data_IF_306060160529
#
_entry.id   IF_306060160529
#
_cell.length_a   1.000
_cell.length_b   1.000
_cell.length_c   1.000
_cell.angle_alpha   90.00
_cell.angle_beta   90.00
_cell.angle_gamma   90.00
#
_symmetry.space_group_name_H-M   'P 1'
#
loop_
_entity.id
_entity.type
_entity.pdbx_description
1 polymer ?
#
# COMPACT_ATOMS: atom_id res chain seq x y z
N UNK A 1 -20.49 10.21 -33.28
CA UNK A 1 -18.91 9.58 -33.06
C UNK A 1 -19.37 8.93 -32.48
N UNK A 2 -18.92 7.51 -33.09
CA UNK A 2 -18.90 6.10 -31.93
C UNK A 2 -18.04 6.68 -31.01
N UNK A 3 -18.46 6.59 -29.77
CA UNK A 3 -17.93 6.86 -28.60
C UNK A 3 -16.76 5.27 -28.56
N UNK A 4 -15.95 5.40 -28.71
CA UNK A 4 -15.53 3.59 -28.26
C UNK A 4 -15.68 3.21 -26.94
N UNK A 5 -16.09 1.60 -26.78
CA UNK A 5 -16.67 1.36 -25.76
C UNK A 5 -15.68 1.46 -24.78
N UNK A 6 -16.19 1.94 -23.23
CA UNK A 6 -15.21 2.02 -22.10
C UNK A 6 -14.96 0.60 -21.52
N UNK A 7 -13.10 0.70 -21.76
CA UNK A 7 -12.27 -0.38 -21.07
C UNK A 7 -12.96 -1.14 -19.89
N UNK A 8 -12.94 -2.63 -20.15
CA UNK A 8 -13.68 -3.17 -18.81
C UNK A 8 -12.24 -2.82 -18.04
N UNK A 9 -12.08 -2.77 -16.46
CA UNK A 9 -10.67 -3.34 -15.57
C UNK A 9 -10.65 -4.66 -15.57
N UNK A 10 -9.77 -5.25 -14.99
CA UNK A 10 -9.62 -6.17 -14.31
C UNK A 10 -8.21 -6.06 -13.24
N UNK A 11 -8.23 -6.44 -12.34
CA UNK A 11 -7.44 -6.28 -11.25
C UNK A 11 -7.00 -7.90 -10.66
N UNK A 12 -5.96 -7.51 -9.73
CA UNK A 12 -5.38 -9.50 -9.23
C UNK A 12 -4.90 -8.46 -7.72
N UNK A 13 -5.77 -9.21 -7.07
CA UNK A 13 -5.39 -8.81 -5.57
C UNK A 13 -4.65 -9.96 -4.23
N UNK A 14 -4.77 -10.07 -3.43
CA UNK A 14 -4.25 -10.87 -2.26
C UNK A 14 -4.13 -9.92 -0.98
N UNK A 15 -3.97 -11.11 -0.43
CA UNK A 15 -3.74 -10.80 1.45
C UNK A 15 -2.53 -10.43 1.88
N UNK A 16 -1.73 -10.24 0.71
CA UNK A 16 -0.26 -9.37 0.87
C UNK A 16 0.93 -10.84 1.03
N UNK A 17 2.17 -10.76 0.13
CA UNK A 17 2.96 -11.98 0.49
C UNK A 17 1.79 -13.13 -0.53
N UNK A 18 1.04 -13.04 -1.09
CA UNK A 18 0.09 -14.11 -0.87
C UNK A 18 0.01 -14.90 -3.05
N UNK A 19 0.54 -13.69 -3.56
CA UNK A 19 1.20 -14.05 -5.21
C UNK A 19 -0.21 -13.77 -6.34
N UNK A 20 -0.76 -12.28 -5.50
CA UNK A 20 -1.74 -11.98 -6.73
C UNK A 20 -0.38 -11.45 -8.23
N UNK A 21 0.29 -11.07 -7.97
CA UNK A 21 1.24 -11.33 -9.03
C UNK A 21 1.34 -11.99 -9.99
N UNK A 22 1.30 -12.96 -9.76
CA UNK A 22 0.91 -14.32 -10.52
C UNK A 22 -0.03 -14.40 -11.37
N UNK A 23 -1.56 -14.35 -11.02
CA UNK A 23 -3.13 -13.08 -11.87
C UNK A 23 -2.18 -12.15 -12.72
N UNK A 24 -1.73 -11.54 -12.56
CA UNK A 24 -1.37 -10.53 -13.13
C UNK A 24 -0.51 -10.29 -14.33
N UNK A 25 0.36 -11.75 -13.98
CA UNK A 25 1.16 -12.17 -15.21
C UNK A 25 0.43 -13.52 -16.10
N UNK A 26 -0.22 -13.85 -15.90
CA UNK A 26 -1.03 -14.96 -16.34
C UNK A 26 -1.86 -13.64 -17.26
N UNK A 27 -3.05 -12.81 -16.60
CA UNK A 27 -3.42 -11.84 -17.50
C UNK A 27 -2.61 -11.16 -18.46
N UNK A 28 -1.27 -10.44 -18.16
CA UNK A 28 -1.03 -9.97 -19.25
C UNK A 28 -0.10 -10.87 -20.72
N UNK A 29 -0.51 -12.22 -20.22
CA UNK A 29 -0.20 -13.32 -21.42
C UNK A 29 -1.24 -12.89 -22.75
N UNK A 30 -2.48 -12.21 -22.16
CA UNK A 30 -3.57 -11.77 -23.37
C UNK A 30 -3.67 -11.07 -24.45
N UNK A 31 -2.96 -10.82 -25.50
CA UNK A 31 -3.17 -9.39 -27.05
C UNK A 31 -4.31 -8.81 -26.37
N UNK A 32 -5.41 -8.87 -25.71
CA UNK A 32 -6.46 -8.24 -25.63
C UNK A 32 -6.25 -7.45 -24.15
N UNK A 33 -5.08 -7.52 -23.75
CA UNK A 33 -5.28 -6.75 -22.14
C UNK A 33 -3.70 -5.98 -22.57
N UNK A 34 -4.65 -4.71 -21.84
CA UNK A 34 -2.90 -3.91 -21.84
C UNK A 34 -2.68 -3.73 -20.80
N UNK A 35 -1.55 -3.81 -19.74
CA UNK A 35 -1.20 -4.14 -18.35
C UNK A 35 -0.46 -3.29 -18.10
N UNK A 36 -0.69 -2.84 -16.70
CA UNK A 36 0.04 -1.39 -16.13
C UNK A 36 1.42 -2.30 -15.16
N UNK A 37 1.25 -4.12 -15.64
CA UNK A 37 2.77 -4.45 -14.64
C UNK A 37 2.01 -4.84 -13.48
N UNK A 38 2.58 -5.36 -12.29
CA UNK A 38 2.52 -6.51 -11.03
C UNK A 38 3.75 -4.92 -10.24
N UNK A 39 4.33 -4.40 -10.87
CA UNK A 39 5.49 -3.54 -10.42
C UNK A 39 4.45 -1.92 -10.05
N UNK A 40 3.52 -1.57 -10.73
CA UNK A 40 2.33 -0.90 -10.39
C UNK A 40 1.20 -0.96 -9.37
N UNK A 41 1.05 -0.76 -7.92
CA UNK A 41 0.20 -1.47 -7.07
C UNK A 41 -1.02 0.04 -7.37
N UNK A 42 -1.73 0.08 -7.97
CA UNK A 42 -2.60 1.27 -7.81
C UNK A 42 -3.66 1.10 -7.13
N UNK A 43 -3.27 1.61 -5.73
CA UNK A 43 -4.13 1.15 -4.26
C UNK A 43 -5.43 2.62 -3.77
N UNK A 44 -5.29 3.75 -4.75
CA UNK A 44 -6.28 4.66 -4.53
C UNK A 44 -7.41 4.87 -4.22
N UNK A 45 -8.34 3.60 -4.39
CA UNK A 45 -9.50 3.33 -3.90
C UNK A 45 -9.76 3.04 -2.74
N UNK A 46 -8.70 2.00 -2.34
CA UNK A 46 -8.76 1.40 -0.95
C UNK A 46 -7.57 1.88 0.20
N UNK A 47 -6.51 2.23 -0.39
CA UNK A 47 -5.61 3.57 0.38
C UNK A 47 -6.21 4.11 0.96
N UNK A 48 -5.69 4.23 2.53
CA UNK A 48 -6.12 5.47 3.58
C UNK A 48 -6.65 6.95 2.55
N UNK A 49 -7.44 7.22 2.93
CA UNK A 49 -8.14 9.11 2.54
C UNK A 49 -8.20 8.87 0.71
N UNK A 50 -8.75 7.52 0.67
CA UNK A 50 -9.16 6.61 -0.94
C UNK A 50 -10.22 6.97 -0.92
N UNK A 51 -11.28 6.67 -2.03
CA UNK A 51 -12.45 6.63 -2.64
C UNK A 51 -13.52 6.04 -1.60
N UNK A 52 -13.25 4.78 -0.69
CA UNK A 52 -13.79 4.48 0.01
C UNK A 52 -14.10 5.02 1.51
N UNK A 53 -13.03 6.13 2.14
CA UNK A 53 -13.14 7.02 3.45
C UNK A 53 -13.89 7.99 2.81
N UNK A 54 -13.49 8.51 1.30
CA UNK A 54 -14.50 9.73 1.32
C UNK A 54 -16.15 9.21 1.17
N UNK A 55 -16.37 8.39 0.95
CA UNK A 55 -17.79 7.60 0.50
C UNK A 55 -17.99 7.60 1.65
N UNK A 56 -17.20 6.67 2.61
CA UNK A 56 -17.54 6.64 4.40
C UNK A 56 -18.30 7.61 5.02
N UNK A 57 -17.40 9.27 4.65
CA UNK A 57 -17.48 10.26 5.18
C UNK A 57 -19.00 11.06 4.93
N UNK A 58 -19.09 10.54 3.50
CA UNK A 58 -20.56 10.57 2.65
C UNK A 58 -22.23 9.96 3.20
N UNK A 59 -21.68 9.06 3.09
CA UNK A 59 -22.47 8.13 4.17
C UNK A 59 -23.10 8.61 5.84
N UNK A 60 -21.88 9.20 6.46
CA UNK A 60 -21.86 9.74 7.33
C UNK A 60 -23.30 10.94 7.53
N UNK A 61 -22.56 11.86 6.69
CA UNK A 61 -23.19 13.06 6.49
C UNK A 61 -22.57 14.32 7.69
N UNK A 62 -21.48 14.11 7.77
CA UNK A 62 -21.26 14.89 9.24
C UNK A 62 -20.26 16.29 8.79
N UNK A 63 -20.78 17.50 8.08
CA UNK A 63 -20.55 18.45 7.54
C UNK A 63 -18.72 18.44 7.51
N UNK A 64 -18.48 18.55 9.14
CA UNK A 64 -16.61 18.32 8.87
C UNK A 64 -15.84 17.36 8.40
N UNK A 65 -16.27 16.30 8.31
CA UNK A 65 -16.05 15.30 8.42
C UNK A 65 -15.86 15.00 6.94
N UNK A 66 -16.85 15.24 6.09
CA UNK A 66 -16.78 15.64 4.32
C UNK A 66 -15.98 16.86 4.36
N UNK A 67 -15.93 17.84 4.79
CA UNK A 67 -14.37 18.50 4.51
C UNK A 67 -13.26 17.65 4.67
N UNK A 68 -13.01 17.31 5.40
CA UNK A 68 -11.49 16.63 5.57
C UNK A 68 -11.38 15.82 4.93
N UNK A 69 -12.41 14.54 4.44
CA UNK A 69 -12.39 13.30 3.59
C UNK A 69 -12.03 14.00 2.11
N UNK A 70 -12.66 15.53 1.34
CA UNK A 70 -12.49 15.97 0.35
C UNK A 70 -10.92 16.34 0.09
N UNK A 71 -10.45 17.03 1.12
CA UNK A 71 -9.12 17.18 1.31
C UNK A 71 -7.99 16.32 1.58
N UNK A 72 -8.10 15.12 2.22
CA UNK A 72 -7.33 14.19 2.44
C UNK A 72 -7.26 13.53 1.20
N UNK A 73 -8.39 13.30 0.24
CA UNK A 73 -8.24 12.52 -0.83
C UNK A 73 -7.67 13.69 -1.70
N UNK A 74 -7.97 14.57 -2.00
CA UNK A 74 -6.68 15.69 -2.88
C UNK A 74 -5.60 15.54 -2.61
N UNK A 75 -5.30 15.79 -0.75
CA UNK A 75 -3.83 15.72 -1.07
C UNK A 75 -3.32 13.86 -1.09
N UNK A 76 -3.59 13.14 -1.00
CA UNK A 76 -3.45 11.75 -1.66
C UNK A 76 -3.30 11.81 -2.82
N UNK A 77 -4.30 12.12 -3.90
CA UNK A 77 -4.28 12.53 -4.76
C UNK A 77 -3.18 13.41 -5.84
N UNK A 78 -3.08 14.14 -5.30
CA UNK A 78 -1.54 15.07 -5.06
C UNK A 78 -0.27 14.26 -5.26
N UNK A 79 -0.25 13.41 -4.02
CA UNK A 79 0.86 13.16 -3.64
C UNK A 79 1.13 11.46 -4.71
N UNK A 80 0.43 11.18 -5.06
CA UNK A 80 0.21 10.26 -6.21
C UNK A 80 0.41 10.53 -7.32
N UNK A 81 -0.41 11.68 -7.74
CA UNK A 81 0.11 12.44 -9.00
C UNK A 81 2.06 13.13 -8.94
N UNK A 82 2.37 12.45 -7.96
CA UNK A 82 3.46 12.72 -8.33
C UNK A 82 5.18 11.62 -8.16
N UNK A 83 4.08 10.65 -8.61
CA UNK A 83 4.61 9.50 -8.77
C UNK A 83 4.82 8.91 -9.85
N UNK A 84 5.62 8.81 -10.14
CA UNK A 84 6.06 8.01 -12.05
C UNK A 84 5.56 7.54 -12.48
N UNK A 85 5.13 5.81 -11.88
CA UNK A 85 4.03 4.98 -12.42
C UNK A 85 2.67 5.75 -12.61
N UNK A 86 2.24 6.56 -11.92
CA UNK A 86 0.55 7.46 -12.00
C UNK A 86 1.25 8.19 -13.05
N UNK A 87 1.84 9.27 -12.65
CA UNK A 87 2.20 10.20 -14.30
C UNK A 87 2.37 9.75 -15.21
N UNK A 88 3.07 8.27 -15.82
CA UNK A 88 3.11 7.37 -16.61
C UNK A 88 1.83 6.89 -17.21
N UNK A 89 0.66 6.11 -15.99
CA UNK A 89 -0.43 5.82 -16.81
C UNK A 89 -1.95 6.62 -16.58
N UNK A 90 -1.38 7.66 -16.68
CA UNK A 90 -2.69 8.29 -16.18
C UNK A 90 -2.33 9.94 -16.62
N UNK A 91 -1.15 10.25 -17.78
CA UNK A 91 -0.86 10.71 -18.72
C UNK A 91 -0.50 12.46 -17.63
N UNK A 92 -0.32 12.28 -16.63
CA UNK A 92 -0.32 13.24 -15.84
C UNK A 92 -1.38 14.08 -15.29
N UNK A 93 -2.45 13.20 -15.65
CA UNK A 93 -3.86 14.00 -15.40
C UNK A 93 -4.43 13.72 -13.84
N UNK A 94 -4.16 13.08 -13.10
CA UNK A 94 -4.45 11.94 -12.07
C UNK A 94 -5.36 13.10 -10.82
N UNK A 95 -3.77 13.95 -10.17
CA UNK A 95 -4.46 14.83 -9.49
C UNK A 95 -5.89 16.23 -10.07
N UNK A 96 -5.67 16.65 -11.68
CA UNK A 96 -6.14 16.95 -12.08
C UNK A 96 -7.45 16.38 -12.33
N UNK A 97 -7.81 15.60 -12.62
CA UNK A 97 -9.33 14.79 -12.88
C UNK A 97 -9.77 14.49 -11.36
N UNK A 98 -8.80 13.97 -10.09
CA UNK A 98 -9.63 14.30 -9.07
C UNK A 98 -9.72 15.71 -8.59
N UNK A 99 -9.86 16.39 -8.05
CA UNK A 99 -10.00 18.17 -8.42
C UNK A 99 -11.68 17.93 -9.39
N UNK A 100 -11.33 18.03 -10.48
CA UNK A 100 -12.85 17.61 -10.90
C UNK A 100 -13.62 16.89 -10.79
N UNK A 101 -13.53 15.38 -9.85
CA UNK A 101 -14.21 14.54 -9.15
C UNK A 101 -14.89 15.59 -8.12
N UNK A 102 -13.64 15.83 -7.07
CA UNK A 102 -14.49 16.41 -5.95
C UNK A 102 -15.41 17.52 -5.84
N UNK A 103 -14.93 18.62 -6.99
CA UNK A 103 -16.07 19.67 -7.89
C UNK A 103 -17.46 18.92 -8.07
N UNK A 104 -17.77 18.12 -8.85
CA UNK A 104 -18.67 17.15 -9.45
C UNK A 104 -19.39 17.13 -8.16
N UNK A 105 -18.79 16.23 -7.21
CA UNK A 105 -19.41 16.04 -5.74
C UNK A 105 -19.87 16.98 -4.96
N UNK A 106 -19.12 18.16 -4.72
CA UNK A 106 -19.50 19.28 -3.50
C UNK A 106 -20.67 20.28 -4.00
N UNK A 107 -21.53 20.34 -3.12
CA UNK A 107 -22.43 21.31 -3.55
C UNK A 107 -22.15 22.68 -3.27
N UNK A 108 -21.26 22.84 -2.86
CA UNK A 108 -20.90 24.27 -2.59
C UNK A 108 -19.24 24.42 -1.75
N UNK A 109 -18.44 25.15 -2.25
CA UNK A 109 -17.59 25.46 -2.25
C UNK A 109 -16.97 27.22 -1.23
N UNK A 110 -16.46 27.10 -0.02
CA UNK A 110 -16.28 28.47 0.21
C UNK A 110 -15.09 28.93 1.06
N UNK A 111 -14.48 30.02 1.35
CA UNK A 111 -13.30 30.27 2.39
C UNK A 111 -13.80 30.19 3.87
N UNK A 112 -13.46 28.77 4.18
CA UNK A 112 -13.88 28.73 6.03
C UNK A 112 -13.29 28.10 6.70
N UNK A 113 -13.34 27.81 7.92
CA UNK A 113 -12.38 26.79 9.33
C UNK A 113 -13.31 26.41 10.14
N UNK A 114 -13.05 25.39 10.72
CA UNK A 114 -12.91 25.12 11.93
C UNK A 114 -11.46 24.31 12.54
N UNK A 115 -11.33 23.92 13.56
CA UNK A 115 -9.89 23.49 14.21
C UNK A 115 -9.58 22.28 13.51
N UNK A 116 -9.64 21.68 12.82
CA UNK A 116 -8.88 20.93 11.73
C UNK A 116 -8.65 21.33 9.95
N UNK A 117 -9.23 22.40 9.61
CA UNK A 117 -9.29 22.66 8.71
C UNK A 117 -7.83 22.87 7.78
N UNK A 118 -6.64 23.13 8.78
CA UNK A 118 -5.27 22.76 7.93
C UNK A 118 -4.58 21.41 7.56
N UNK A 119 -5.38 20.19 8.20
CA UNK A 119 -4.78 19.29 8.53
C UNK A 119 -3.48 18.67 7.36
N UNK A 120 -4.35 18.93 6.33
CA UNK A 120 -4.15 18.42 4.87
C UNK A 120 -2.87 19.58 4.50
N UNK A 121 -3.00 20.70 4.86
CA UNK A 121 -2.44 21.66 4.12
C UNK A 121 -0.49 21.99 4.71
N UNK A 122 0.30 21.80 4.12
CA UNK A 122 1.59 22.67 4.68
C UNK A 122 1.49 23.99 4.39
N UNK A 123 1.20 24.28 5.75
CA UNK A 123 1.80 26.35 6.03
C UNK A 123 3.02 26.62 5.59
N UNK A 124 2.91 27.54 4.33
CA UNK A 124 4.25 27.99 4.60
C UNK A 124 4.73 29.23 5.46
N UNK A 125 6.04 29.60 5.58
CA UNK A 125 6.20 30.80 6.49
C UNK A 125 5.69 31.85 5.93
N UNK A 126 5.69 32.68 4.39
CA UNK A 126 4.56 33.68 4.05
C UNK A 126 3.27 33.21 4.39
N UNK A 127 2.74 32.61 4.13
CA UNK A 127 1.15 32.14 4.59
C UNK A 127 0.77 32.25 5.78
N UNK A 128 1.83 31.82 6.59
CA UNK A 128 1.88 32.04 8.29
C UNK A 128 1.85 33.49 8.73
N UNK A 129 2.99 34.16 8.12
CA UNK A 129 2.84 35.71 8.25
C UNK A 129 1.52 36.04 8.08
N UNK A 130 0.97 35.81 6.57
CA UNK A 130 -0.09 36.55 6.26
C UNK A 130 -1.54 36.07 7.17
N UNK A 131 -1.75 34.73 7.41
CA UNK A 131 -2.35 34.78 8.75
C UNK A 131 -2.21 35.38 9.97
N UNK A 132 -1.15 35.55 10.51
CA UNK A 132 -0.67 37.05 11.72
C UNK A 132 -1.45 37.80 11.60
N UNK A 133 -1.28 38.91 10.47
CA UNK A 133 -1.42 40.04 10.09
C UNK A 133 -3.23 40.06 9.74
N UNK A 134 -3.89 39.20 9.46
CA UNK A 134 -5.21 38.88 9.71
C UNK A 134 -5.74 39.00 10.76
N UNK A 135 -5.45 38.28 11.96
CA UNK A 135 -5.83 38.28 13.15
C UNK A 135 -5.37 39.64 14.12
N UNK A 136 -4.62 39.91 13.61
CA UNK A 136 -3.86 41.43 14.24
C UNK A 136 -5.26 42.33 13.67
N UNK A 137 -5.73 42.35 12.05
CA UNK A 137 -6.43 43.20 11.10
C UNK A 137 -7.66 43.34 12.03
N UNK A 138 -7.94 42.15 12.38
CA UNK A 138 -9.62 41.38 12.66
C UNK A 138 -9.42 42.31 14.23
N UNK A 139 -8.79 41.61 14.91
CA UNK A 139 -8.43 42.38 16.84
C UNK A 139 -8.50 43.66 16.80
N UNK A 140 -7.70 44.14 15.77
CA UNK A 140 -8.07 45.99 15.60
C UNK A 140 -8.98 46.57 15.26
N UNK A 141 -10.22 46.23 14.62
CA UNK A 141 -11.37 46.26 13.70
C UNK A 141 -12.55 45.70 15.04
N UNK A 142 -12.18 44.77 15.25
CA UNK A 142 -13.52 44.38 16.49
C UNK A 142 -12.99 44.93 17.95
N UNK A 143 -12.10 45.26 18.77
CA UNK A 143 -12.03 45.87 19.82
C UNK A 143 -12.95 47.21 19.97
N UNK A 144 -13.06 48.04 18.91
CA UNK A 144 -14.48 49.05 19.44
C UNK A 144 -15.60 48.81 19.54
N UNK A 145 -16.20 47.18 18.81
CA UNK A 145 -17.69 46.87 19.14
C UNK A 145 -18.36 46.21 20.16
N UNK A 146 -19.89 46.89 20.18
CA UNK A 146 -20.57 46.60 21.06
C UNK A 146 -21.21 45.23 20.31
N UNK A 147 -21.69 43.72 21.12
CA UNK A 147 -22.42 42.67 20.66
C UNK A 147 -23.49 43.39 21.25
N UNK A 148 -24.77 42.94 20.34
CA UNK A 148 -26.29 43.19 20.58
C UNK A 148 -26.54 41.28 20.83
N UNK A 149 -25.66 40.47 20.68
CA UNK A 149 -25.83 39.08 20.83
C UNK A 149 -25.49 38.85 22.17
N UNK A 150 -26.69 38.00 23.19
CA UNK A 150 -26.44 37.56 24.23
C UNK A 150 -25.63 36.27 24.26
N UNK A 151 -24.45 36.22 25.01
CA UNK A 151 -23.85 34.60 24.74
C UNK A 151 -23.09 34.46 26.60
N UNK A 152 -24.00 33.36 26.99
CA UNK A 152 -24.04 33.43 28.61
C UNK A 152 -22.50 33.25 29.55
N UNK A 153 -21.62 32.47 28.08
CA UNK A 153 -20.65 31.75 28.40
C UNK A 153 -19.14 33.09 28.07
N UNK A 154 -19.54 34.21 28.04
CA UNK A 154 -18.36 35.06 27.70
C UNK A 154 -17.87 35.11 26.08
N UNK A 155 -18.29 33.85 25.54
CA UNK A 155 -17.70 34.12 23.93
C UNK A 155 -17.57 35.51 23.21
N UNK A 156 -16.47 35.60 22.91
CA UNK A 156 -16.03 36.25 21.90
C UNK A 156 -16.09 36.14 20.37
N UNK A 157 -16.27 36.90 19.40
CA UNK A 157 -15.62 36.26 18.35
C UNK A 157 -14.19 36.64 18.03
N UNK A 158 -13.58 35.19 17.79
CA UNK A 158 -12.28 35.69 17.24
C UNK A 158 -12.02 34.96 15.62
N UNK A 159 -10.96 35.92 14.88
CA UNK A 159 -10.44 35.31 13.49
C UNK A 159 -9.44 33.99 13.70
N UNK A 160 -10.57 33.22 12.64
CA UNK A 160 -10.02 31.54 12.30
C UNK A 160 -9.20 31.99 11.48
N UNK A 161 -8.15 31.91 10.91
CA UNK A 161 -7.61 32.01 9.19
C UNK A 161 -8.28 30.71 8.58
N UNK A 162 -9.00 31.21 7.40
CA UNK A 162 -9.31 30.13 6.49
C UNK A 162 -8.78 29.44 5.39
N UNK A 163 -9.22 28.59 4.73
CA UNK A 163 -8.72 27.75 3.58
C UNK A 163 -10.37 27.60 2.87
N UNK A 164 -9.90 27.18 1.59
CA UNK A 164 -11.35 25.85 1.13
C UNK A 164 -11.61 24.91 1.51
N UNK A 165 -13.53 24.96 1.99
CA UNK A 165 -14.20 24.47 2.51
C UNK A 165 -15.22 23.63 1.74
N UNK A 166 -15.14 22.27 1.72
CA UNK A 166 -15.95 21.09 1.02
C UNK A 166 -17.60 21.12 1.40
N UNK A 167 -18.43 21.43 0.91
CA UNK A 167 -19.74 21.02 1.39
C UNK A 167 -20.00 20.10 0.53
N UNK A 168 -20.56 18.48 0.52
CA UNK A 168 -20.54 17.48 0.12
C UNK A 168 -22.34 16.84 0.46
N UNK A 169 -22.97 17.23 -0.28
CA UNK A 169 -24.35 16.61 0.14
C UNK A 169 -24.19 15.02 0.32
N UNK A 170 -25.35 14.17 0.91
CA UNK A 170 -25.56 13.03 0.60
C UNK A 170 -26.14 12.93 -0.93
N UNK A 171 -25.43 12.95 -1.75
CA UNK A 171 -25.79 12.59 -2.97
C UNK A 171 -26.24 11.54 -3.39
N UNK A 172 -27.18 11.18 -4.07
CA UNK A 172 -28.03 10.25 -4.55
C UNK A 172 -26.82 9.49 -6.14
N UNK A 173 -26.22 10.75 -6.45
CA UNK A 173 -25.40 10.45 -7.64
C UNK A 173 -23.89 9.88 -7.43
N UNK A 174 -23.83 9.95 -6.26
CA UNK A 174 -22.08 9.11 -5.70
C UNK A 174 -21.30 8.49 -6.93
N UNK A 175 -22.10 6.89 -7.06
CA UNK A 175 -21.46 6.15 -7.85
C UNK A 175 -21.42 6.13 -9.28
N UNK A 176 -22.54 7.38 -9.25
CA UNK A 176 -22.34 7.43 -11.09
C UNK A 176 -20.97 8.33 -11.43
N UNK A 177 -21.06 9.54 -10.36
CA UNK A 177 -20.40 10.22 -10.48
C UNK A 177 -18.90 9.91 -10.12
N UNK A 178 -18.62 9.21 -9.47
CA UNK A 178 -17.14 8.37 -9.22
C UNK A 178 -16.78 7.28 -10.57
N UNK A 179 -17.80 6.57 -11.15
CA UNK A 179 -17.96 5.66 -12.21
C UNK A 179 -17.35 6.51 -13.50
N UNK A 180 -18.00 7.62 -13.35
CA UNK A 180 -17.69 8.76 -14.25
C UNK A 180 -16.32 8.95 -14.07
N UNK A 181 -15.71 9.85 -12.85
CA UNK A 181 -14.16 10.10 -12.90
C UNK A 181 -13.31 8.43 -13.09
N UNK A 182 -13.82 7.51 -12.62
CA UNK A 182 -12.90 6.30 -12.89
C UNK A 182 -12.63 6.30 -13.94
N UNK A 183 -14.16 6.23 -15.27
CA UNK A 183 -13.67 6.01 -16.51
C UNK A 183 -13.09 6.77 -17.51
N UNK A 184 -13.24 8.33 -16.52
CA UNK A 184 -12.47 9.23 -17.50
C UNK A 184 -11.29 9.13 -17.10
N UNK A 185 -10.37 8.87 -16.05
CA UNK A 185 -8.75 8.18 -15.55
C UNK A 185 -8.83 6.86 -16.65
N UNK A 186 -9.13 5.93 -17.17
CA UNK A 186 -8.50 4.79 -17.96
C UNK A 186 -8.90 5.16 -19.44
N UNK A 187 -9.86 5.48 -19.74
CA UNK A 187 -10.13 6.42 -20.99
C UNK A 187 -9.07 7.45 -21.51
N UNK A 188 -8.19 7.49 -21.26
CA UNK A 188 -7.04 8.37 -21.29
C UNK A 188 -6.40 8.30 -22.98
N UNK A 189 -6.75 7.85 -23.53
CA UNK A 189 -6.10 7.33 -25.33
C UNK A 189 -4.62 6.84 -25.18
N UNK A 190 -4.11 6.49 -24.01
CA UNK A 190 -2.87 5.47 -24.07
C UNK A 190 -3.41 3.61 -24.10
N UNK A 191 -4.57 3.47 -23.97
CA UNK A 191 -4.87 2.54 -23.73
C UNK A 191 -5.98 1.99 -24.80
N UNK A 192 -5.66 1.18 -25.41
CA UNK A 192 -6.84 0.47 -26.55
C UNK A 192 -7.21 -0.72 -26.80
N UNK A 193 -6.90 -1.79 -26.11
CA UNK A 193 -7.57 -2.88 -25.96
C UNK A 193 -8.19 -2.78 -24.96
N UNK A 194 -9.58 -3.99 -25.20
CA UNK A 194 -10.69 -4.05 -24.46
C UNK A 194 -10.72 -4.19 -22.69
N UNK A 195 -9.70 -4.56 -22.41
CA UNK A 195 -9.18 -4.72 -20.86
C UNK A 195 -8.26 -4.15 -20.58
N UNK A 196 -8.18 -3.51 -19.66
CA UNK A 196 -6.89 -2.42 -18.60
C UNK A 196 -6.87 -3.20 -17.26
N UNK A 197 -5.58 -4.06 -17.32
CA UNK A 197 -5.21 -4.59 -15.76
C UNK A 197 -4.08 -3.73 -15.12
N UNK A 198 -4.84 -3.76 -13.82
CA UNK A 198 -4.19 -2.71 -12.99
C UNK A 198 -3.94 -3.70 -11.77
N UNK A 199 -2.58 -3.72 -10.83
CA UNK A 199 -1.91 -4.47 -9.83
C UNK A 199 -2.97 -4.09 -8.67
N UNK A 200 -3.44 -4.60 -7.61
CA UNK A 200 -4.23 -3.98 -6.25
C UNK A 200 -5.14 -3.25 -6.68
N UNK A 201 -5.66 -3.18 -7.35
CA UNK A 201 -6.71 -1.99 -7.79
C UNK A 201 -8.18 -1.61 -6.65
N UNK A 202 -8.34 -3.00 -6.53
CA UNK A 202 -9.32 -3.69 -5.44
C UNK A 202 -8.73 -4.43 -4.36
N UNK A 203 -9.07 -4.12 -2.52
CA UNK A 203 -8.73 -4.67 -1.91
C UNK A 203 -9.21 -6.16 -1.90
N UNK A 204 -9.03 -7.73 -1.95
CA UNK A 204 -9.47 -9.02 -1.69
C UNK A 204 -10.48 -8.81 -0.32
N UNK A 205 -11.30 -7.69 -0.12
CA UNK A 205 -12.46 -7.57 0.90
C UNK A 205 -13.51 -6.31 -0.01
N UNK A 206 -15.02 -7.10 0.77
CA UNK A 206 -15.90 -5.76 0.34
C UNK A 206 -16.10 -5.58 -1.29
N UNK A 207 -15.51 -6.57 -2.30
CA UNK A 207 -16.07 -6.39 -3.78
C UNK A 207 -17.69 -6.19 -3.82
N UNK A 208 -18.84 -6.40 -3.01
CA UNK A 208 -19.90 -5.63 -3.48
C UNK A 208 -19.90 -3.91 -3.66
N UNK A 209 -19.07 -3.21 -2.58
CA UNK A 209 -18.98 -1.88 -2.59
C UNK A 209 -17.64 -1.24 -3.51
N UNK A 210 -16.96 -1.97 -3.29
CA UNK A 210 -16.42 -1.49 -4.81
C UNK A 210 -15.95 -1.70 -5.75
N UNK A 211 -16.92 -2.38 -6.28
CA UNK A 211 -17.60 -2.72 -7.52
C UNK A 211 -18.61 -1.56 -8.16
N UNK A 212 -19.31 -1.03 -7.17
CA UNK A 212 -20.07 -0.37 -7.35
C UNK A 212 -19.08 0.95 -7.98
N UNK A 213 -18.39 1.41 -8.10
CA UNK A 213 -17.54 2.89 -8.15
C UNK A 213 -17.20 2.64 -9.93
N UNK A 214 -17.06 1.25 -10.30
CA UNK A 214 -17.17 0.47 -11.75
C UNK A 214 -18.11 0.55 -13.07
N UNK A 215 -18.37 0.98 -13.75
CA UNK A 215 -19.08 0.41 -14.74
C UNK A 215 -19.03 -1.71 -14.93
N UNK A 216 -17.96 -1.82 -15.22
CA UNK A 216 -17.68 -3.26 -15.41
C UNK A 216 -16.03 -3.02 -14.76
N UNK A 217 -15.77 -3.98 -13.87
CA UNK A 217 -14.45 -4.73 -13.38
C UNK A 217 -14.53 -5.99 -12.61
N UNK A 218 -13.73 -7.05 -13.26
CA UNK A 218 -13.31 -8.65 -12.48
C UNK A 218 -11.83 -8.16 -12.07
N UNK A 219 -12.04 -9.28 -10.75
CA UNK A 219 -10.82 -9.25 -9.56
C UNK A 219 -9.96 -10.78 -9.67
N UNK A 220 -9.35 -11.10 -10.30
CA UNK A 220 -8.63 -12.46 -9.76
C UNK A 220 -8.12 -12.02 -8.00
N UNK A 221 -8.24 -13.11 -6.92
CA UNK A 221 -8.15 -13.13 -5.98
C UNK A 221 -7.07 -14.35 -5.66
N UNK A 222 -6.04 -14.36 -5.77
CA UNK A 222 -4.78 -14.89 -5.14
C UNK A 222 -4.44 -15.11 -3.95
N UNK A 223 -4.47 -16.51 -3.13
CA UNK A 223 -3.77 -16.69 -2.10
C UNK A 223 -2.78 -18.01 -2.19
N UNK A 224 -2.30 -18.53 -0.81
CA UNK A 224 -1.06 -18.43 -0.99
C UNK A 224 -1.08 -19.89 0.23
N UNK A 225 -0.74 -21.05 0.46
CA UNK A 225 -0.91 -22.11 1.27
C UNK A 225 -0.41 -21.77 2.79
N UNK A 226 -1.24 -21.67 3.63
CA UNK A 226 -0.74 -20.74 5.38
C UNK A 226 0.91 -21.05 5.67
N UNK A 227 1.34 -22.35 5.28
CA UNK A 227 2.56 -22.98 5.82
C UNK A 227 3.55 -22.62 4.77
N UNK A 228 3.45 -22.50 3.98
CA UNK A 228 4.35 -21.53 2.65
C UNK A 228 4.13 -20.35 2.88
N UNK A 229 3.27 -19.47 3.45
CA UNK A 229 3.26 -18.43 3.94
C UNK A 229 3.67 -18.04 5.04
N UNK A 230 3.70 -18.73 5.99
CA UNK A 230 4.84 -18.21 6.97
C UNK A 230 5.88 -18.83 7.11
N UNK A 231 6.17 -20.17 6.61
CA UNK A 231 7.51 -20.46 5.71
C UNK A 231 8.70 -19.46 5.62
N UNK A 232 7.97 -18.75 4.02
CA UNK A 232 8.60 -17.78 3.38
C UNK A 232 8.70 -16.52 4.61
N UNK A 233 7.72 -16.04 5.10
CA UNK A 233 7.88 -15.23 6.24
C UNK A 233 9.20 -15.53 7.04
N UNK A 234 8.93 -16.33 7.50
CA UNK A 234 10.10 -16.59 8.47
C UNK A 234 11.43 -16.66 8.73
N UNK A 235 11.33 -16.99 6.99
CA UNK A 235 13.29 -17.58 6.43
C UNK A 235 13.20 -16.44 5.76
N UNK A 236 12.61 -15.46 4.63
CA UNK A 236 13.45 -14.80 3.65
C UNK A 236 13.01 -13.35 3.66
N UNK A 237 11.44 -13.50 4.41
CA UNK A 237 10.86 -12.06 3.64
C UNK A 237 10.68 -10.86 5.10
N UNK A 238 10.62 -11.49 6.06
CA UNK A 238 10.79 -10.91 7.04
C UNK A 238 9.51 -9.31 7.46
N UNK A 239 8.68 -9.50 6.48
CA UNK A 239 7.78 -8.13 6.69
C UNK A 239 6.80 -8.02 8.05
N UNK A 240 7.28 -6.88 8.43
CA UNK A 240 6.19 -6.39 9.98
C UNK A 240 4.77 -6.65 9.79
N UNK A 241 4.16 -6.46 8.63
CA UNK A 241 2.58 -6.50 8.73
C UNK A 241 1.95 -8.09 9.01
N UNK A 242 2.93 -9.24 8.78
CA UNK A 242 2.58 -10.60 8.83
C UNK A 242 3.06 -10.75 10.21
N UNK A 243 2.81 -11.34 11.29
CA UNK A 243 2.74 -11.90 12.70
C UNK A 243 3.40 -12.83 12.70
N UNK A 244 4.40 -13.62 12.19
CA UNK A 244 5.15 -14.70 12.59
C UNK A 244 5.92 -15.32 13.43
N UNK A 245 6.06 -13.91 14.65
CA UNK A 245 7.00 -14.33 15.99
C UNK A 245 5.98 -15.26 16.76
N UNK A 246 4.64 -15.09 16.42
CA UNK A 246 4.22 -16.27 17.37
C UNK A 246 3.09 -17.01 16.64
N UNK A 247 3.21 -18.16 16.37
CA UNK A 247 1.90 -19.21 15.26
C UNK A 247 0.46 -18.72 15.66
N UNK A 248 0.46 -18.57 17.45
CA UNK A 248 -0.81 -18.54 17.33
C UNK A 248 -1.22 -17.12 16.70
N UNK A 249 -0.56 -16.16 17.36
CA UNK A 249 -0.79 -14.47 16.53
C UNK A 249 -0.98 -14.86 15.02
N UNK A 250 -0.06 -15.60 14.24
CA UNK A 250 -0.13 -15.93 12.70
C UNK A 250 -1.53 -16.20 12.05
N UNK A 251 -2.29 -17.68 13.10
CA UNK A 251 -3.15 -18.42 12.95
C UNK A 251 -4.78 -17.34 13.07
N UNK A 252 -4.60 -16.51 13.86
CA UNK A 252 -5.48 -15.59 14.05
C UNK A 252 -5.85 -14.68 13.48
N UNK A 253 -4.85 -14.09 13.05
CA UNK A 253 -4.19 -13.17 11.75
C UNK A 253 -4.62 -13.54 10.26
N UNK A 254 -4.51 -15.26 10.15
CA UNK A 254 -4.85 -15.38 8.83
C UNK A 254 -6.43 -15.98 8.87
N UNK A 255 -6.78 -16.07 9.77
CA UNK A 255 -8.49 -16.55 10.28
C UNK A 255 -9.09 -15.05 9.53
N UNK A 256 -8.87 -14.13 10.84
CA UNK A 256 -9.24 -12.93 10.48
C UNK A 256 -9.27 -11.86 9.09
N UNK A 257 -8.07 -12.40 8.08
CA UNK A 257 -8.04 -11.53 7.15
C UNK A 257 -8.30 -12.50 6.26
N UNK A 258 -8.86 -13.50 6.35
CA UNK A 258 -10.01 -14.23 5.26
C UNK A 258 -10.62 -14.25 5.55
N UNK A 259 -11.60 -13.82 6.28
CA UNK A 259 -12.91 -14.42 7.04
C UNK A 259 -14.19 -14.18 6.04
N UNK A 260 -14.13 -12.86 4.65
CA UNK A 260 -14.55 -12.99 3.62
C UNK A 260 -14.78 -13.44 2.36
N UNK A 261 -13.55 -14.47 2.24
CA UNK A 261 -12.70 -15.32 1.45
C UNK A 261 -14.15 -16.18 0.68
N UNK A 262 -14.78 -16.64 1.55
CA UNK A 262 -15.65 -17.57 1.21
C UNK A 262 -16.74 -16.60 -0.07
N UNK A 263 -17.04 -15.63 0.56
CA UNK A 263 -17.89 -14.52 -0.13
C UNK A 263 -17.54 -14.45 -2.13
N UNK A 264 -16.19 -14.53 -2.02
CA UNK A 264 -15.61 -14.38 -3.39
C UNK A 264 -16.30 -15.27 -5.04
N UNK A 265 -16.06 -16.94 -4.38
CA UNK A 265 -16.85 -17.86 -5.21
C UNK A 265 -18.68 -17.92 -5.06
N UNK A 266 -19.14 -17.25 -3.67
CA UNK A 266 -20.81 -17.23 -3.50
C UNK A 266 -21.36 -15.43 -3.91
N UNK A 267 -21.15 -14.39 -2.97
CA UNK A 267 -22.06 -13.66 -3.09
C UNK A 267 -21.17 -12.57 -4.07
N UNK A 268 -20.06 -12.90 -4.46
CA UNK A 268 -19.31 -11.70 -5.37
C UNK A 268 -18.70 -12.49 -6.59
N UNK A 269 -19.52 -14.05 -7.26
CA UNK A 269 -18.82 -14.51 -8.22
C UNK A 269 -18.71 -14.07 -9.66
N UNK A 270 -19.47 -12.99 -9.80
CA UNK A 270 -19.64 -12.06 -10.63
C UNK A 270 -18.73 -11.33 -11.36
N UNK A 271 -18.30 -10.96 -10.39
CA UNK A 271 -17.18 -9.58 -9.96
C UNK A 271 -15.88 -9.79 -9.46
N UNK A 272 -15.64 -10.96 -8.80
CA UNK A 272 -14.07 -12.08 -8.15
C UNK A 272 -14.64 -13.70 -8.85
N UNK A 273 -12.98 -13.72 -8.94
CA UNK A 273 -13.00 -15.73 -8.71
C UNK A 273 -11.29 -15.57 -7.98
N UNK A 274 -11.81 -16.53 -7.07
CA UNK A 274 -10.90 -16.98 -6.05
C UNK A 274 -10.04 -17.79 -6.80
N UNK A 275 -8.58 -18.33 -6.42
CA UNK A 275 -7.43 -18.99 -6.78
C UNK A 275 -6.79 -19.26 -6.21
N UNK A 276 -6.02 -20.46 -6.00
CA UNK A 276 -5.17 -20.75 -5.18
C UNK A 276 -3.51 -20.24 -6.03
N UNK A 277 -2.74 -20.15 -5.47
CA UNK A 277 -1.47 -19.34 -6.07
C UNK A 277 -0.89 -21.31 -6.64
N UNK A 278 -0.76 -21.95 -5.84
CA UNK A 278 -0.60 -23.30 -6.26
C UNK A 278 -1.05 -23.89 -7.09
N UNK A 279 -2.94 -24.27 -7.10
CA UNK A 279 -3.40 -24.06 -8.38
C UNK A 279 -3.00 -23.46 -9.56
N UNK A 280 -2.43 -22.38 -9.85
CA UNK A 280 -1.53 -21.53 -10.94
C UNK A 280 -0.56 -22.55 -11.38
N UNK A 281 0.35 -23.34 -10.38
CA UNK A 281 1.67 -23.60 -10.35
C UNK A 281 1.14 -25.35 -10.68
N UNK A 282 0.06 -26.18 -10.46
CA UNK A 282 0.20 -27.64 -10.09
C UNK A 282 -1.46 -27.79 -11.28
N UNK A 283 -2.01 -27.07 -11.62
CA UNK A 283 -3.06 -27.18 -12.67
C UNK A 283 -2.79 -25.96 -13.31
N UNK A 284 -2.10 -25.56 -13.96
CA UNK A 284 -1.78 -24.56 -14.80
C UNK A 284 -3.00 -24.89 -16.19
N UNK A 285 -3.15 -25.42 -16.67
CA UNK A 285 -4.09 -25.32 -17.97
C UNK A 285 -5.82 -25.48 -17.32
N UNK A 286 -5.96 -26.00 -15.96
CA UNK A 286 -7.12 -26.25 -15.56
C UNK A 286 -7.77 -24.68 -15.01
N UNK A 287 -6.74 -24.24 -14.11
CA UNK A 287 -6.55 -22.77 -13.70
C UNK A 287 -7.10 -21.72 -14.57
N UNK A 288 -6.15 -21.90 -15.77
CA UNK A 288 -6.46 -20.70 -17.27
C UNK A 288 -8.00 -20.92 -17.81
N UNK A 289 -8.88 -22.30 -18.48
CA UNK A 289 -9.80 -22.45 -18.57
C UNK A 289 -10.84 -21.44 -17.22
N UNK A 290 -10.57 -21.36 -16.18
CA UNK A 290 -11.30 -21.00 -15.19
C UNK A 290 -11.23 -19.55 -15.55
N UNK A 291 -10.19 -19.18 -15.57
CA UNK A 291 -9.98 -17.71 -15.86
C UNK A 291 -9.97 -16.82 -16.88
N UNK A 292 -10.29 -18.08 -17.64
CA UNK A 292 -10.85 -17.35 -19.66
C UNK A 292 -12.63 -17.19 -19.20
N UNK A 293 -12.87 -18.10 -18.80
CA UNK A 293 -14.06 -18.56 -18.34
C UNK A 293 -15.03 -17.52 -17.85
N UNK A 294 -13.97 -16.61 -16.62
CA UNK A 294 -14.50 -16.17 -15.26
C UNK A 294 -14.47 -14.75 -16.58
N UNK A 295 -13.06 -14.39 -17.18
CA UNK A 295 -12.91 -13.10 -17.68
C UNK A 295 -14.19 -13.10 -19.10
N UNK A 296 -14.04 -13.79 -19.56
CA UNK A 296 -14.34 -13.89 -21.49
C UNK A 296 -13.31 -13.63 -22.42
N UNK A 297 -12.22 -14.21 -22.00
CA UNK A 297 -10.90 -14.37 -22.62
C UNK A 297 -11.06 -15.64 -23.46
N UNK A 298 -10.37 -15.04 -24.82
CA UNK A 298 -10.34 -16.10 -26.18
C UNK A 298 -9.16 -17.05 -26.07
N UNK A 299 -9.44 -18.26 -26.57
CA UNK A 299 -7.65 -18.82 -26.45
C UNK A 299 -7.15 -17.98 -27.45
N UNK A 300 -7.52 -17.74 -28.46
CA UNK A 300 -6.36 -17.03 -29.73
C UNK A 300 -6.05 -15.77 -29.30
N UNK A 301 -6.15 -15.49 -28.21
CA UNK A 301 -5.82 -13.90 -27.78
C UNK A 301 -4.69 -14.07 -26.97
N UNK A 302 -4.63 -15.42 -26.63
CA UNK A 302 -3.34 -15.88 -25.71
C UNK A 302 -1.61 -16.12 -26.00
N UNK A 303 -1.73 -15.35 -26.45
CA UNK A 303 -0.12 -15.10 -27.59
C UNK A 303 1.40 -15.29 -27.13
N UNK A 304 1.32 -15.07 -25.34
CA UNK A 304 2.74 -14.91 -24.70
C UNK A 304 2.43 -15.79 -23.74
N UNK A 305 1.93 -17.63 -23.93
CA UNK A 305 1.61 -18.39 -23.29
C UNK A 305 2.90 -18.63 -22.56
N UNK A 306 3.13 -18.69 -21.19
CA UNK A 306 3.93 -19.16 -19.98
C UNK A 306 5.51 -17.92 -20.10
N UNK A 307 5.25 -16.95 -20.98
CA UNK A 307 6.21 -15.43 -20.70
C UNK A 307 6.18 -15.03 -19.94
N UNK A 308 5.02 -14.84 -19.15
CA UNK A 308 4.94 -13.58 -17.85
C UNK A 308 5.09 -14.94 -16.48
N UNK A 309 4.00 -16.29 -16.39
CA UNK A 309 3.71 -16.66 -15.42
C UNK A 309 4.63 -18.23 -15.96
N UNK A 310 5.49 -18.44 -15.58
CA UNK A 310 6.30 -19.73 -15.55
C UNK A 310 6.12 -20.80 -14.63
N UNK A 311 5.12 -21.93 -14.78
CA UNK A 311 4.37 -22.47 -13.78
C UNK A 311 5.75 -23.44 -13.08
N UNK A 312 6.60 -24.15 -14.40
CA UNK A 312 8.01 -24.21 -13.85
C UNK A 312 8.90 -23.82 -13.67
N UNK A 313 9.14 -22.28 -13.25
CA UNK A 313 9.83 -21.33 -11.97
C UNK A 313 9.33 -21.23 -10.65
N UNK A 314 8.22 -21.33 -10.96
CA UNK A 314 7.16 -20.54 -9.96
C UNK A 314 6.84 -22.23 -8.72
N UNK A 315 7.34 -23.02 -9.39
CA UNK A 315 6.99 -24.11 -8.31
C UNK A 315 8.02 -24.13 -7.13
N UNK A 316 8.83 -23.57 -7.03
CA UNK A 316 10.07 -23.07 -5.85
C UNK A 316 9.64 -22.63 -5.25
N UNK A 317 8.49 -21.30 -5.33
CA UNK A 317 8.10 -20.92 -4.08
C UNK A 317 7.07 -21.83 -3.32
N UNK A 318 6.48 -23.26 -3.52
CA UNK A 318 5.62 -23.95 -3.07
C UNK A 318 6.40 -25.23 -1.83
N UNK A 319 5.74 -25.47 -1.35
CA UNK A 319 6.39 -26.45 -0.48
C UNK A 319 7.71 -26.13 0.66
N UNK A 320 7.53 -24.74 0.50
CA UNK A 320 9.00 -24.04 0.96
C UNK A 320 9.08 -24.28 2.81
N UNK A 321 7.72 -24.57 3.45
CA UNK A 321 7.55 -24.63 4.74
C UNK A 321 9.07 -26.53 4.67
N UNK A 322 8.32 -27.77 3.95
CA UNK A 322 9.42 -29.01 3.91
C UNK A 322 11.10 -28.75 3.80
N UNK A 323 11.44 -27.64 3.39
CA UNK A 323 12.74 -26.50 3.63
C UNK A 323 14.17 -26.72 4.53
N UNK A 324 12.42 -26.37 6.05
CA UNK A 324 12.60 -25.51 6.82
C UNK A 324 12.51 -26.75 8.24
N UNK A 325 12.77 -27.66 8.65
CA UNK A 325 12.79 -28.70 9.11
C UNK A 325 12.47 -27.94 11.50
N UNK A 326 13.36 -27.27 11.14
CA UNK A 326 13.41 -26.41 12.30
C UNK A 326 11.90 -25.37 12.66
N UNK A 327 10.93 -25.45 11.76
CA UNK A 327 9.57 -25.17 11.70
C UNK A 327 8.40 -25.83 12.03
N UNK A 328 8.93 -26.98 11.87
CA UNK A 328 8.06 -28.82 12.17
C UNK A 328 6.85 -28.59 13.02
N UNK A 329 7.37 -27.50 14.29
CA UNK A 329 6.26 -27.33 15.83
C UNK A 329 5.20 -26.74 14.65
N UNK A 330 5.71 -25.75 14.20
CA UNK A 330 4.68 -24.26 13.85
C UNK A 330 3.56 -24.38 12.66
N UNK A 331 4.45 -25.63 12.11
CA UNK A 331 3.80 -25.97 10.37
C UNK A 331 3.12 -26.94 11.43
N UNK A 332 2.50 -27.69 11.89
CA UNK A 332 2.13 -28.93 12.63
C UNK A 332 0.72 -27.91 13.39
N UNK A 333 1.02 -27.12 13.77
CA UNK A 333 -0.23 -26.15 14.52
C UNK A 333 -0.82 -25.52 13.00
N UNK A 334 -0.28 -25.11 12.34
CA UNK A 334 -0.70 -24.56 10.87
C UNK A 334 -1.66 -25.35 10.64
N UNK A 335 -1.00 -26.27 9.89
CA UNK A 335 -2.16 -27.24 9.24
C UNK A 335 -3.22 -27.94 10.00
N UNK A 336 -3.20 -28.08 11.52
CA UNK A 336 -4.07 -28.67 12.30
C UNK A 336 -5.16 -27.87 12.40
N UNK A 337 -4.79 -25.90 12.55
CA UNK A 337 -6.08 -24.89 12.73
C UNK A 337 -6.49 -24.35 11.54
N UNK A 338 -5.24 -24.51 10.43
CA UNK A 338 -6.04 -24.06 9.28
C UNK A 338 -5.93 -24.91 7.85
N UNK A 339 -6.69 -26.32 8.44
CA UNK A 339 -6.56 -27.56 7.02
C UNK A 339 -7.43 -26.94 6.34
N UNK A 340 -8.51 -26.42 6.34
CA UNK A 340 -9.72 -25.93 5.34
C UNK A 340 -8.72 -24.98 4.05
N UNK A 341 -7.50 -24.22 4.93
CA UNK A 341 -7.08 -23.14 3.92
C UNK A 341 -5.65 -24.24 3.57
N UNK A 342 -5.42 -25.32 3.67
CA UNK A 342 -3.97 -25.88 3.26
C UNK A 342 -4.05 -26.40 2.13
N UNK A 343 -3.18 -26.79 1.47
CA UNK A 343 -3.37 -27.03 -0.17
C UNK A 343 -2.91 -28.74 -0.01
N UNK A 344 -3.36 -29.40 -1.10
CA UNK A 344 -3.01 -30.71 -1.17
C UNK A 344 -2.37 -31.11 -1.78
N UNK A 345 -1.45 -30.84 -1.53
CA UNK A 345 0.32 -31.21 -2.30
C UNK A 345 0.75 -32.77 -2.41
N UNK A 346 -0.04 -33.86 -2.10
CA UNK A 346 -0.27 -35.34 -2.16
C UNK A 346 -0.59 -35.71 -3.24
N UNK A 347 -2.00 -34.98 -4.07
CA UNK A 347 -2.29 -35.12 -5.26
C UNK A 347 -1.17 -35.12 -6.24
N UNK A 348 -0.38 -34.28 -6.23
CA UNK A 348 0.62 -33.65 -7.43
C UNK A 348 2.20 -34.71 -7.16
N UNK A 349 2.97 -34.97 -8.01
CA UNK A 349 3.98 -35.44 -8.00
C UNK A 349 4.98 -34.99 -7.31
N UNK A 350 5.80 -35.78 -6.59
CA UNK A 350 6.68 -35.06 -5.62
C UNK A 350 7.76 -34.07 -5.64
N UNK A 351 7.81 -32.89 -5.68
CA UNK A 351 9.14 -32.20 -6.04
C UNK A 351 10.43 -32.78 -5.36
N UNK A 352 11.66 -32.16 -6.02
CA UNK A 352 13.04 -32.17 -5.05
C UNK A 352 12.73 -31.49 -4.12
N UNK A 353 13.21 -31.79 -2.82
CA UNK A 353 13.47 -30.61 -1.70
C UNK A 353 14.93 -30.52 -0.89
N UNK A 354 15.35 -29.37 -0.95
CA UNK A 354 16.78 -29.67 -0.74
C UNK A 354 16.13 -28.54 1.17
N UNK A 355 16.73 -29.93 1.98
CA UNK A 355 16.64 -29.27 3.33
C UNK A 355 17.64 -28.46 3.71
N UNK A 356 17.47 -27.15 4.76
CA UNK A 356 18.80 -26.67 4.60
C UNK A 356 19.02 -27.00 6.06
N UNK A 357 19.99 -26.49 6.27
CA UNK A 357 21.21 -27.15 7.77
C UNK A 357 21.04 -26.54 8.70
N UNK A 358 20.88 -27.03 9.99
CA UNK A 358 19.91 -26.72 11.03
C UNK A 358 20.82 -25.17 11.60
N UNK A 359 21.86 -24.76 11.38
CA UNK A 359 22.35 -23.23 11.27
C UNK A 359 22.17 -22.53 10.36
N UNK A 360 20.77 -22.53 9.85
CA UNK A 360 20.34 -21.48 8.55
C UNK A 360 19.58 -20.21 9.85
N UNK A 361 20.16 -19.34 9.29
CA UNK A 361 20.10 -18.18 9.80
C UNK A 361 18.45 -17.49 9.40
N UNK A 362 16.99 -17.26 10.38
CA UNK A 362 15.79 -16.80 9.61
C UNK A 362 16.06 -15.39 9.63
N UNK A 363 15.21 -14.45 8.84
CA UNK A 363 15.33 -13.19 8.97
C UNK A 363 14.49 -12.87 9.65
N UNK A 364 13.93 -13.80 10.35
CA UNK A 364 12.71 -13.15 11.75
C UNK A 364 13.95 -12.60 12.91
N UNK A 365 14.75 -13.99 13.11
CA UNK A 365 15.45 -13.81 14.14
C UNK A 365 16.39 -12.61 14.22
N UNK A 366 16.67 -12.30 13.06
CA UNK A 366 17.70 -10.75 12.59
C UNK A 366 17.14 -9.84 13.00
N UNK A 367 15.17 -9.77 12.43
CA UNK A 367 14.54 -9.05 12.96
C UNK A 367 14.44 -8.52 14.60
N UNK A 368 13.66 -9.63 14.92
CA UNK A 368 14.09 -9.46 16.37
C UNK A 368 15.13 -9.01 17.24
N UNK A 369 16.51 -9.27 16.88
CA UNK A 369 17.49 -8.67 17.72
C UNK A 369 17.30 -7.34 17.25
N UNK A 370 17.22 -7.24 16.12
CA UNK A 370 17.61 -5.27 15.41
C UNK A 370 16.39 -4.95 16.38
N UNK A 371 14.78 -5.31 15.91
CA UNK A 371 14.15 -4.55 16.94
C UNK A 371 13.91 -4.22 18.22
N UNK A 372 14.66 -5.33 19.17
CA UNK A 372 15.00 -5.14 20.68
C UNK A 372 15.92 -4.20 20.30
N UNK A 373 16.79 -3.99 19.78
CA UNK A 373 17.99 -2.94 20.05
C UNK A 373 17.35 -1.71 19.89
N UNK A 374 16.33 -1.70 18.40
CA UNK A 374 15.45 -0.32 18.23
C UNK A 374 14.48 0.12 19.83
N UNK A 375 13.83 -1.02 20.41
CA UNK A 375 13.02 -0.54 21.16
C UNK A 375 14.07 -0.19 22.73
N UNK A 376 14.72 -1.09 22.79
CA UNK A 376 15.48 -1.19 24.58
C UNK A 376 16.66 -0.18 24.30
N UNK A 377 17.26 -0.33 23.15
CA UNK A 377 18.87 0.47 23.43
C UNK A 377 19.66 -0.81 23.74
N UNK A 378 18.95 -2.09 23.72
CA UNK A 378 20.01 -3.16 24.21
C UNK A 378 20.32 -4.18 22.75
N UNK A 379 21.57 -4.50 22.88
CA UNK A 379 21.70 -5.71 21.95
C UNK A 379 21.33 -7.19 22.54
N UNK A 380 21.16 -8.42 21.65
CA UNK A 380 21.33 -9.47 22.31
C UNK A 380 22.82 -10.33 22.91
N UNK A 381 22.17 -11.05 23.77
CA UNK A 381 23.12 -11.22 24.40
C UNK A 381 24.26 -12.43 23.33
N UNK A 382 23.71 -12.92 22.52
CA UNK A 382 24.50 -13.57 21.47
C UNK A 382 24.85 -13.30 19.92
N UNK A 383 24.49 -11.37 19.98
CA UNK A 383 24.85 -10.89 18.97
C UNK A 383 26.15 -10.93 18.53
N UNK A 384 26.20 -11.29 17.42
CA UNK A 384 27.84 -11.73 16.86
C UNK A 384 28.45 -10.59 16.62
N UNK A 385 27.88 -9.38 16.44
CA UNK A 385 28.58 -7.74 16.20
C UNK A 385 28.57 -6.96 17.06
N UNK A 386 30.19 -6.72 16.60
CA UNK A 386 30.53 -5.62 17.91
C UNK A 386 29.84 -4.53 18.71
N UNK A 387 29.42 -3.88 19.43
CA UNK A 387 29.00 -2.82 19.40
C UNK A 387 29.41 -1.06 19.16
N UNK A 388 30.99 -1.68 18.87
CA UNK A 388 32.18 -0.56 18.63
C UNK A 388 31.63 -0.26 17.17
N UNK A 389 32.02 -1.22 16.14
CA UNK A 389 31.23 -1.49 14.61
C UNK A 389 30.06 -1.16 14.76
N UNK A 390 29.26 -1.46 15.15
CA UNK A 390 28.21 -0.69 15.14
C UNK A 390 28.00 0.96 15.01
N UNK A 391 28.59 1.18 16.50
CA UNK A 391 28.04 2.90 16.37
C UNK A 391 29.38 3.19 15.14
N UNK A 392 30.44 2.93 14.99
CA UNK A 392 31.28 3.39 13.48
C UNK A 392 30.40 3.52 12.76
N UNK A 393 29.51 2.31 12.17
CA UNK A 393 28.59 2.22 11.33
C UNK A 393 27.39 3.12 11.15
N UNK A 394 26.64 3.52 12.13
CA UNK A 394 26.25 4.87 12.44
C UNK A 394 26.71 5.77 11.84
N UNK A 395 28.03 6.08 12.35
CA UNK A 395 28.55 7.55 11.89
C UNK A 395 28.58 8.12 10.45
N UNK A 396 28.70 9.68 10.38
CA UNK A 396 28.58 9.80 8.94
C UNK A 396 29.73 9.96 8.05
N UNK A 397 30.42 9.28 8.33
CA UNK A 397 31.95 9.02 7.83
C UNK A 397 31.77 7.22 7.01
N UNK A 398 31.22 6.60 7.96
CA UNK A 398 30.94 5.08 7.55
C UNK A 398 30.02 5.65 6.17
N UNK A 399 28.91 6.26 6.86
CA UNK A 399 27.98 6.22 5.57
C UNK A 399 28.03 7.07 4.25
N UNK A 400 29.09 7.69 4.22
CA UNK A 400 30.00 8.47 3.15
C UNK A 400 30.60 7.65 2.11
N UNK A 401 31.72 7.12 2.99
CA UNK A 401 32.52 5.20 2.36
C UNK A 401 31.89 4.99 2.13
N UNK A 402 31.10 4.36 2.19
CA UNK A 402 30.10 3.12 1.48
C UNK A 402 29.26 3.84 0.61
N UNK A 403 28.62 4.87 0.72
CA UNK A 403 27.67 5.31 -0.20
C UNK A 403 28.63 5.89 -1.04
N UNK A 404 29.99 6.36 -1.38
CA UNK A 404 30.70 6.44 -2.36
C UNK A 404 30.59 5.60 -3.78
N UNK A 405 31.10 4.71 -3.38
CA UNK A 405 31.45 3.58 -4.57
C UNK A 405 29.98 3.64 -5.55
N UNK A 406 28.80 4.25 -5.17
CA UNK A 406 27.43 4.28 -6.14
C UNK A 406 27.18 5.41 -6.71
N UNK A 407 28.27 6.52 -6.80
CA UNK A 407 28.39 7.50 -7.28
C UNK A 407 28.20 7.86 -8.81
N UNK A 408 27.96 7.70 -9.50
CA UNK A 408 28.04 7.60 -11.09
C UNK A 408 28.81 9.52 -11.98
N UNK A 409 28.29 10.06 -11.29
CA UNK A 409 28.52 11.57 -11.92
C UNK A 409 29.70 12.13 -11.45
N UNK A 410 30.39 12.97 -11.99
CA UNK A 410 31.58 13.46 -11.17
C UNK A 410 31.47 14.57 -10.32
N UNK A 411 30.24 15.04 -10.33
CA UNK A 411 29.58 16.32 -9.76
C UNK A 411 29.48 15.55 -8.64
N UNK A 412 29.17 14.18 -8.55
CA UNK A 412 28.41 13.90 -7.21
C UNK A 412 29.48 13.05 -6.75
N UNK A 413 30.60 12.67 -7.49
CA UNK A 413 31.84 12.45 -6.45
C UNK A 413 32.24 13.30 -5.79
N UNK A 414 32.74 14.88 -6.54
CA UNK A 414 33.22 15.51 -5.99
C UNK A 414 32.58 16.15 -4.77
N UNK A 415 31.56 16.08 -4.66
CA UNK A 415 30.62 16.67 -3.63
C UNK A 415 30.82 15.31 -2.44
N UNK A 416 30.87 14.30 -2.49
CA UNK A 416 31.42 12.96 -1.97
C UNK A 416 32.53 12.98 -1.27
N UNK A 417 33.32 13.80 -1.86
CA UNK A 417 35.15 13.75 -1.28
C UNK A 417 34.43 15.03 -0.16
N UNK A 418 34.10 15.91 -0.79
CA UNK A 418 34.29 16.81 0.72
C UNK A 418 33.62 16.84 1.52
N UNK A 419 32.12 16.01 1.69
CA UNK A 419 31.53 14.98 2.35
C UNK A 419 32.39 14.20 3.49
N UNK A 420 33.09 13.45 2.41
CA UNK A 420 33.89 12.31 3.53
C UNK A 420 35.01 13.02 4.27
N UNK A 421 35.41 14.18 3.69
CA UNK A 421 36.64 14.93 4.29
C UNK A 421 36.44 15.73 5.36
N UNK A 422 35.03 16.40 5.30
CA UNK A 422 34.19 16.91 6.79
C UNK A 422 34.16 15.93 7.25
N UNK A 423 33.26 15.00 7.55
CA UNK A 423 33.09 13.68 8.07
C UNK A 423 33.76 13.28 8.83
N UNK A 424 35.34 13.08 8.23
CA UNK A 424 36.42 12.40 9.14
C UNK A 424 36.87 13.54 10.11
N UNK A 425 37.07 14.90 9.21
CA UNK A 425 37.22 15.63 10.61
C UNK A 425 36.34 15.48 11.75
N UNK A 426 34.94 15.25 11.70
CA UNK A 426 33.72 15.48 12.63
C UNK A 426 33.67 14.28 13.46
N UNK A 427 34.47 13.08 12.76
CA UNK A 427 34.26 11.48 13.23
C UNK A 427 34.20 11.79 14.97
N UNK A 428 35.44 12.25 15.29
CA UNK A 428 35.74 12.00 17.01
C UNK A 428 34.23 12.45 17.90
N UNK A 429 34.31 13.41 17.16
CA UNK A 429 32.82 14.06 17.96
C UNK A 429 31.27 13.34 17.43
N UNK A 430 31.17 12.72 16.88
CA UNK A 430 30.10 12.12 15.68
C UNK A 430 29.74 10.95 16.15
N UNK A 431 31.35 10.20 16.18
CA UNK A 431 31.19 8.67 17.33
C UNK A 431 30.77 9.19 18.67
N UNK A 432 31.71 9.82 19.50
CA UNK A 432 31.14 10.14 20.80
C UNK A 432 29.94 10.39 21.52
N UNK A 433 29.05 11.18 20.24
CA UNK A 433 27.95 11.26 20.21
C UNK A 433 27.07 10.04 20.12
N UNK A 434 27.74 9.63 19.11
CA UNK A 434 26.44 7.96 18.55
C UNK A 434 27.10 7.14 20.23
N UNK A 435 28.02 6.95 20.70
CA UNK A 435 28.58 6.40 21.21
C UNK A 435 27.58 6.53 23.07
N UNK A 436 27.83 7.74 23.33
CA UNK A 436 26.59 7.94 24.10
C UNK A 436 25.43 7.63 24.21
N UNK A 437 24.91 7.97 23.14
CA UNK A 437 23.57 7.71 22.94
C UNK A 437 23.37 6.38 22.73
N UNK A 438 24.22 5.45 22.48
CA UNK A 438 24.03 4.01 22.19
C UNK A 438 24.25 3.25 24.01
N UNK A 439 25.09 3.84 24.40
CA UNK A 439 25.21 3.21 25.98
C UNK A 439 24.28 4.04 26.66
N UNK A 440 23.17 5.36 26.95
CA UNK A 440 22.74 5.83 27.79
C UNK A 440 21.02 6.14 27.47
N UNK A 441 20.93 6.04 25.64
CA UNK A 441 19.69 5.36 25.61
C UNK A 441 18.71 4.30 25.91
N UNK A 442 19.31 3.56 26.73
CA UNK A 442 18.21 2.25 27.40
C UNK A 442 17.34 2.98 28.23
N UNK A 443 15.82 2.16 27.32
CA UNK A 443 14.59 2.33 27.93
C UNK A 443 14.57 1.21 28.69
N UNK A 444 13.76 0.86 29.96
CA UNK A 444 12.70 0.21 30.35
C UNK A 444 12.54 -0.56 29.18
N UNK A 445 12.48 -1.75 29.35
CA UNK A 445 11.19 -2.72 28.50
C UNK A 445 10.42 -3.30 28.95
#
# INVERSE_FOLDING_TARGET
>A
MHEAPLPIILTSTGYGGSGSSAGTNILEEFSSVTSFGNKFECTFIHEMDGIYDLENAINEGHRLKLDLAAKRFLSLAKTLDQDSDYQKYFNGQFYKKAEKYIESITVCKWNGSWHRAFETKKIAFAEKQRMRFAEVLFNTLYKERQLNSYEPDGWQPSYTPVTDYYCIGSQSDFYEKTKTYISDLFSNGLHKNKYILVDQLLSPYDFKRYSNYFHDIKALVIDKDPRDLYAVQMVDWGVGYIPCDNVDIFIDWYKATRAQRYRINTEWKNTALFIPFESLVYEYDNSLEKIKEFIGLNTDEHIYKKQFFIPEKSIVNTQVYKRYPQLKKDIDKIEKELEEYCFHFEKYPPIPIDTVKDNYIFINDICKDVEKLQLTGRLSKDCRVSPVLLIFNVSKLSLYITTFSTRQTLKSKLKGIVKIGLAFLLFPVDFCINLILFVFTLKDA
#
